data_IF_743537462221
#
_entry.id   IF_743537462221
#
_cell.length_a   1.000
_cell.length_b   1.000
_cell.length_c   1.000
_cell.angle_alpha   90.00
_cell.angle_beta   90.00
_cell.angle_gamma   90.00
#
_symmetry.space_group_name_H-M   'P 1'
#
loop_
_entity.id
_entity.type
_entity.pdbx_description
1 polymer ?
#
# COMPACT_ATOMS: atom_id res chain seq x y z
N UNK A 1 -28.32 22.63 -37.33
CA UNK A 1 -27.85 23.29 -36.35
C UNK A 1 -27.56 22.36 -35.06
N UNK A 2 -26.39 22.12 -34.93
CA UNK A 2 -26.68 21.32 -33.22
C UNK A 2 -26.20 22.35 -32.10
N UNK A 3 -26.63 21.49 -31.14
CA UNK A 3 -26.58 21.71 -29.93
C UNK A 3 -27.82 21.53 -29.01
N UNK A 4 -27.95 20.55 -27.88
CA UNK A 4 -26.68 20.46 -27.05
C UNK A 4 -27.37 19.19 -26.65
N UNK A 5 -26.79 17.82 -26.19
CA UNK A 5 -27.30 16.96 -24.84
C UNK A 5 -26.75 17.26 -23.77
N UNK A 6 -27.54 17.20 -22.42
CA UNK A 6 -26.70 17.25 -21.63
C UNK A 6 -27.73 15.79 -21.00
N UNK A 7 -26.70 15.14 -20.75
CA UNK A 7 -27.09 13.67 -20.17
C UNK A 7 -26.68 13.89 -18.73
N UNK A 8 -27.68 14.19 -18.02
CA UNK A 8 -27.55 14.27 -16.08
C UNK A 8 -27.19 12.75 -15.84
N UNK A 9 -25.64 12.34 -15.64
CA UNK A 9 -25.41 10.85 -14.97
C UNK A 9 -24.90 11.40 -13.70
N UNK A 10 -26.51 11.30 -12.77
CA UNK A 10 -26.17 10.98 -11.45
C UNK A 10 -25.63 9.77 -11.21
N UNK A 11 -23.83 9.93 -11.57
CA UNK A 11 -22.70 8.99 -10.65
C UNK A 11 -23.13 8.50 -9.23
N UNK A 12 -23.97 7.36 -8.70
CA UNK A 12 -24.24 7.49 -7.64
C UNK A 12 -22.80 6.60 -7.26
N UNK A 13 -22.27 7.47 -6.46
CA UNK A 13 -20.62 6.85 -5.72
C UNK A 13 -21.49 6.30 -4.48
N UNK A 14 -21.93 5.12 -4.56
CA UNK A 14 -21.83 4.39 -3.28
C UNK A 14 -20.11 3.96 -2.38
N UNK A 15 -19.92 4.97 -1.40
CA UNK A 15 -18.93 5.18 -0.73
C UNK A 15 -19.82 4.10 0.06
N UNK A 16 -19.38 2.16 -0.22
CA UNK A 16 -19.68 1.38 0.64
C UNK A 16 -18.78 1.40 1.33
N UNK A 17 -18.77 0.86 2.87
CA UNK A 17 -17.53 0.85 3.77
C UNK A 17 -16.28 0.12 2.94
N UNK A 18 -15.34 0.87 3.30
CA UNK A 18 -14.10 0.10 2.79
C UNK A 18 -13.50 -0.38 3.36
N UNK A 19 -13.11 -1.81 2.94
CA UNK A 19 -12.19 -2.68 2.71
C UNK A 19 -11.22 -2.78 1.67
N UNK A 20 -10.28 -3.28 1.62
CA UNK A 20 -9.40 -3.34 0.84
C UNK A 20 -10.16 -4.17 -0.73
N UNK A 21 -9.97 -3.66 -2.02
CA UNK A 21 -11.16 -4.05 -3.30
C UNK A 21 -10.60 -4.46 -4.18
N UNK A 22 -11.08 -5.44 -5.08
CA UNK A 22 -10.70 -5.95 -6.17
C UNK A 22 -11.18 -4.86 -7.48
N UNK A 23 -10.37 -4.19 -8.24
CA UNK A 23 -10.91 -3.20 -9.03
C UNK A 23 -11.20 -3.70 -10.09
N UNK A 24 -12.27 -3.68 -10.59
CA UNK A 24 -12.88 -3.95 -11.90
C UNK A 24 -12.80 -3.58 -13.33
N UNK A 25 -11.48 -2.69 -13.59
CA UNK A 25 -10.79 -2.43 -14.40
C UNK A 25 -9.41 -2.26 -14.07
N UNK A 26 -8.75 -2.44 -15.04
CA UNK A 26 -6.91 -2.59 -15.71
C UNK A 26 -6.58 -0.74 -14.62
N UNK A 27 -6.12 -0.45 -14.21
CA UNK A 27 -5.65 0.96 -13.94
C UNK A 27 -4.86 1.71 -14.94
N UNK A 28 -5.12 2.66 -15.76
CA UNK A 28 -4.47 3.04 -16.52
C UNK A 28 -3.96 4.44 -15.73
N UNK A 29 -2.53 4.63 -15.95
CA UNK A 29 -1.94 5.86 -15.32
C UNK A 29 -2.30 6.87 -16.42
N UNK A 30 -2.41 8.36 -15.71
CA UNK A 30 -2.70 9.13 -16.34
C UNK A 30 -1.64 10.38 -16.12
N UNK A 31 -0.44 10.01 -15.27
CA UNK A 31 0.54 11.00 -14.87
C UNK A 31 -0.07 12.19 -13.53
N UNK A 32 0.13 13.51 -13.69
CA UNK A 32 -0.23 14.46 -12.77
C UNK A 32 0.96 15.18 -12.51
N UNK A 33 0.96 16.17 -11.54
CA UNK A 33 1.96 16.57 -10.56
C UNK A 33 1.38 16.01 -9.20
N UNK A 34 3.04 15.43 -8.72
CA UNK A 34 3.03 14.75 -7.24
C UNK A 34 3.50 15.51 -6.25
N UNK A 35 4.14 17.18 -6.29
CA UNK A 35 4.91 17.38 -5.63
C UNK A 35 4.15 18.01 -4.47
N UNK A 36 4.41 17.99 -3.23
CA UNK A 36 3.92 17.95 -2.05
C UNK A 36 3.67 16.30 -1.07
N UNK A 37 2.93 16.76 -0.48
CA UNK A 37 2.79 15.25 1.12
C UNK A 37 1.08 14.75 0.61
N UNK A 38 1.51 13.44 1.04
CA UNK A 38 0.20 12.56 0.27
C UNK A 38 0.12 11.70 1.58
N UNK A 39 -1.06 11.61 2.13
CA UNK A 39 -1.41 10.41 3.32
C UNK A 39 -2.53 9.41 2.90
N UNK A 40 -2.20 8.64 3.15
CA UNK A 40 -2.69 7.04 2.91
C UNK A 40 -3.41 7.41 4.71
N UNK A 41 -4.89 6.49 4.16
CA UNK A 41 -5.72 6.01 5.33
C UNK A 41 -5.87 4.37 5.63
N UNK A 42 -5.94 3.57 6.30
CA UNK A 42 -6.06 2.10 6.69
C UNK A 42 -6.63 1.49 5.59
N UNK A 43 -7.48 1.76 4.58
CA UNK A 43 -8.03 1.31 3.42
C UNK A 43 -7.89 1.86 2.06
N UNK A 44 -6.91 2.67 1.96
CA UNK A 44 -6.67 2.90 0.72
C UNK A 44 -5.72 2.29 -0.59
N UNK A 45 -5.87 0.69 -0.03
CA UNK A 45 -5.45 -0.18 -1.07
C UNK A 45 -6.09 -0.84 -1.72
N UNK A 46 -5.95 -1.31 -2.66
CA UNK A 46 -6.90 -2.28 -3.53
C UNK A 46 -6.11 -2.74 -4.81
N UNK A 47 -6.55 -3.70 -5.25
CA UNK A 47 -5.92 -4.14 -6.33
C UNK A 47 -6.24 -4.67 -7.39
N UNK A 48 -6.04 -4.57 -8.78
CA UNK A 48 -6.41 -5.10 -10.08
C UNK A 48 -5.95 -6.69 -9.92
N UNK A 49 -7.05 -7.47 -10.33
CA UNK A 49 -6.73 -8.86 -10.59
C UNK A 49 -7.10 -9.16 -12.18
N UNK A 50 -6.21 -9.50 -12.93
CA UNK A 50 -7.41 -9.84 -14.63
C UNK A 50 -8.16 -10.95 -14.67
N UNK A 51 -9.11 -10.32 -15.16
CA UNK A 51 -10.92 -11.17 -15.68
C UNK A 51 -10.38 -12.71 -15.70
N UNK A 52 -9.29 -13.04 -16.25
CA UNK A 52 -9.42 -14.52 -16.65
C UNK A 52 -8.79 -15.18 -15.18
N UNK A 53 -7.87 -14.47 -14.19
CA UNK A 53 -7.73 -15.22 -12.97
C UNK A 53 -9.22 -14.77 -12.24
N UNK A 54 -9.80 -13.68 -12.01
CA UNK A 54 -11.12 -13.36 -11.48
C UNK A 54 -12.40 -14.79 -11.77
N UNK A 55 -12.19 -15.00 -12.68
CA UNK A 55 -13.26 -16.51 -13.39
C UNK A 55 -12.18 -17.75 -12.88
N UNK A 56 -11.31 -17.82 -12.96
CA UNK A 56 -10.79 -19.46 -12.66
C UNK A 56 -10.46 -19.36 -11.08
N UNK A 57 -10.88 -18.69 -10.29
CA UNK A 57 -10.73 -18.90 -8.73
C UNK A 57 -11.54 -18.64 -7.50
N UNK A 58 -11.55 -19.35 -6.80
CA UNK A 58 -13.16 -19.13 -6.00
C UNK A 58 -12.60 -19.47 -4.25
N UNK A 59 -12.29 -18.85 -3.22
CA UNK A 59 -12.65 -17.46 -3.06
C UNK A 59 -11.52 -16.48 -3.63
N UNK A 60 -11.68 -15.66 -4.20
CA UNK A 60 -10.61 -14.89 -4.19
C UNK A 60 -10.85 -13.62 -3.58
N UNK A 61 -9.90 -12.95 -2.08
CA UNK A 61 -9.87 -12.16 -1.45
C UNK A 61 -8.59 -10.88 -1.80
N UNK A 62 -9.03 -10.19 -0.95
CA UNK A 62 -7.45 -8.82 -1.08
C UNK A 62 -8.43 -8.32 0.04
N UNK A 63 -6.93 -8.14 1.16
CA UNK A 63 -7.33 -7.86 2.30
C UNK A 63 -6.27 -6.75 2.79
N UNK A 64 -6.08 -5.66 2.64
CA UNK A 64 -4.79 -4.94 3.22
C UNK A 64 -5.34 -3.26 3.76
N UNK A 65 -4.19 -2.99 4.19
CA UNK A 65 -4.62 -1.46 4.87
C UNK A 65 -2.96 -1.33 4.41
N UNK A 66 -2.94 0.16 4.80
CA UNK A 66 -1.92 1.48 4.50
C UNK A 66 -2.44 2.72 5.24
N UNK A 67 -1.18 2.82 5.94
CA UNK A 67 -1.37 3.95 6.82
C UNK A 67 -0.01 5.35 6.62
N UNK A 68 0.02 6.16 6.59
CA UNK A 68 0.60 6.64 6.72
C UNK A 68 1.02 7.91 5.54
N UNK A 69 1.99 8.54 5.09
CA UNK A 69 2.83 9.31 3.97
C UNK A 69 3.61 9.41 3.03
N UNK A 70 3.35 9.83 2.24
CA UNK A 70 4.46 9.89 0.93
C UNK A 70 4.78 11.61 0.76
N UNK A 71 6.14 11.92 0.81
CA UNK A 71 6.22 13.40 0.06
C UNK A 71 7.39 13.30 -0.88
N UNK A 72 6.62 14.19 -1.96
CA UNK A 72 7.95 14.30 -3.45
C UNK A 72 7.71 15.81 -3.34
N UNK A 73 9.73 16.14 -3.15
CA UNK A 73 10.00 17.41 -3.24
C UNK A 73 10.18 17.90 -4.42
N UNK A 74 10.27 19.41 -5.00
CA UNK A 74 10.30 20.03 -6.30
C UNK A 74 11.30 19.77 -6.72
N UNK A 75 12.61 19.72 -5.35
CA UNK A 75 13.57 19.14 -6.14
C UNK A 75 14.31 17.52 -6.29
N UNK A 76 12.86 17.32 -6.41
CA UNK A 76 13.37 15.51 -7.11
C UNK A 76 13.28 14.84 -5.95
N UNK A 77 13.75 14.96 -4.93
CA UNK A 77 13.79 14.35 -3.76
C UNK A 77 12.12 13.70 -2.98
N UNK A 78 12.24 12.42 -2.23
CA UNK A 78 11.21 11.50 -1.92
C UNK A 78 10.95 11.10 -0.92
N UNK A 79 10.54 11.11 0.51
CA UNK A 79 10.51 10.81 1.59
C UNK A 79 9.14 9.66 1.74
N UNK A 80 9.08 8.23 2.58
CA UNK A 80 8.44 7.94 2.75
C UNK A 80 8.05 7.30 3.95
N UNK A 81 6.90 7.75 4.77
CA UNK A 81 7.18 6.77 5.50
C UNK A 81 5.28 6.22 5.93
N UNK A 82 5.28 5.29 5.10
CA UNK A 82 3.75 4.26 4.96
C UNK A 82 4.13 2.57 5.83
N UNK A 83 3.18 2.33 6.12
CA UNK A 83 2.97 1.15 6.10
C UNK A 83 2.11 0.72 5.53
N UNK A 84 2.46 -0.48 4.59
CA UNK A 84 1.51 -0.97 4.06
C UNK A 84 1.22 -2.89 4.79
N UNK A 85 0.18 -3.58 4.53
CA UNK A 85 0.03 -4.84 4.78
C UNK A 85 -0.74 -5.40 4.09
N UNK A 86 -0.69 -6.03 2.79
CA UNK A 86 -1.24 -6.46 1.77
C UNK A 86 -1.54 -8.10 1.61
N UNK A 87 -2.78 -8.78 2.08
CA UNK A 87 -2.76 -9.99 1.62
C UNK A 87 -3.55 -10.08 0.38
N UNK A 88 -3.30 -10.68 -0.55
CA UNK A 88 -4.19 -11.26 -2.23
C UNK A 88 -3.77 -12.51 -1.93
N UNK A 89 -5.29 -13.47 -1.59
CA UNK A 89 -5.67 -15.02 -1.42
C UNK A 89 -6.85 -15.02 -2.60
N UNK A 90 -6.11 -16.54 -3.01
CA UNK A 90 -7.12 -16.78 -4.08
C UNK A 90 -7.01 -18.25 -4.00
N UNK A 91 -8.24 -19.10 -3.87
CA UNK A 91 -8.27 -20.94 -4.23
C UNK A 91 -8.07 -20.84 -5.55
N UNK A 92 -6.90 -22.00 -6.36
CA UNK A 92 -7.03 -22.39 -7.45
C UNK A 92 -6.84 -24.23 -7.53
N UNK A 93 -6.12 -24.71 -8.24
CA UNK A 93 -5.86 -25.70 -7.58
C UNK A 93 -4.90 -26.10 -6.32
N UNK A 94 -4.40 -24.79 -6.01
CA UNK A 94 -3.83 -24.91 -4.73
C UNK A 94 -4.19 -23.57 -4.31
N UNK A 95 -4.34 -23.45 -2.68
CA UNK A 95 -4.21 -22.49 -1.97
C UNK A 95 -3.02 -21.52 -2.68
N UNK A 96 -3.30 -19.81 -2.88
CA UNK A 96 -2.48 -18.95 -3.11
C UNK A 96 -2.64 -17.94 -2.08
N UNK A 97 -1.35 -17.61 -1.47
CA UNK A 97 -1.54 -16.47 -0.80
C UNK A 97 -0.31 -15.62 -0.79
N UNK A 98 -0.31 -14.61 -1.09
CA UNK A 98 1.08 -13.34 -1.56
C UNK A 98 0.52 -12.46 -0.88
N UNK A 99 1.68 -12.32 0.32
CA UNK A 99 2.03 -11.37 1.08
C UNK A 99 2.66 -10.09 0.60
N UNK A 100 2.04 -8.68 -0.05
CA UNK A 100 2.35 -7.84 -0.06
C UNK A 100 3.01 -6.69 1.23
N UNK A 101 4.26 -7.21 1.66
CA UNK A 101 4.50 -5.50 2.71
C UNK A 101 5.45 -5.08 1.92
N UNK A 102 4.90 -3.98 1.99
CA UNK A 102 5.98 -2.82 1.83
C UNK A 102 5.74 -1.75 2.83
N UNK A 103 6.98 -2.21 3.64
CA UNK A 103 7.44 -1.21 4.97
C UNK A 103 8.54 -0.22 4.26
N UNK A 104 7.91 1.05 4.58
CA UNK A 104 8.71 1.99 3.63
C UNK A 104 8.52 3.37 4.53
N UNK A 105 9.81 3.26 5.09
CA UNK A 105 10.54 4.41 5.84
C UNK A 105 11.59 4.49 5.13
N UNK A 106 11.71 5.22 3.88
CA UNK A 106 12.99 5.76 3.31
C UNK A 106 13.28 7.10 2.42
N UNK A 107 14.25 7.84 2.89
CA UNK A 107 14.50 8.76 1.70
C UNK A 107 15.28 8.18 0.33
N UNK A 108 14.84 9.32 -0.47
CA UNK A 108 15.72 8.95 -1.44
C UNK A 108 15.32 10.08 -3.37
N UNK A 109 15.70 9.65 -4.10
CA UNK A 109 15.10 10.44 -5.36
C UNK A 109 14.07 9.56 -6.03
N UNK A 110 13.61 11.00 -6.81
CA UNK A 110 12.80 10.06 -7.71
C UNK A 110 12.77 10.73 -9.10
N UNK A 111 12.68 9.93 -10.26
CA UNK A 111 12.41 10.32 -11.62
C UNK A 111 11.00 10.26 -11.96
N UNK A 112 10.84 10.87 -13.20
CA UNK A 112 9.24 10.82 -13.99
C UNK A 112 9.80 10.59 -15.32
N UNK A 113 8.91 9.88 -16.03
CA UNK A 113 8.66 9.31 -17.64
C UNK A 113 7.57 9.96 -18.23
N UNK A 114 7.50 11.09 -18.83
CA UNK A 114 6.25 12.19 -19.00
C UNK A 114 5.56 11.13 -20.17
N UNK A 115 6.16 10.45 -20.86
CA UNK A 115 5.27 9.47 -22.26
C UNK A 115 5.27 8.45 -21.41
N UNK A 116 5.22 7.28 -20.24
CA UNK A 116 4.82 6.40 -19.94
C UNK A 116 3.87 6.34 -18.59
N UNK A 117 4.15 7.67 -17.70
CA UNK A 117 3.96 7.77 -16.60
C UNK A 117 4.44 7.01 -15.70
N UNK A 118 5.69 6.72 -16.08
CA UNK A 118 6.81 5.57 -14.88
C UNK A 118 7.20 6.85 -14.23
N UNK A 119 7.12 6.26 -12.73
CA UNK A 119 7.38 6.73 -11.65
C UNK A 119 8.54 5.83 -10.99
N UNK A 120 9.97 6.22 -11.00
CA UNK A 120 11.03 5.30 -10.31
C UNK A 120 11.67 6.36 -9.05
N UNK A 121 11.76 5.33 -8.43
CA UNK A 121 12.38 5.66 -6.87
C UNK A 121 13.66 4.79 -6.81
N UNK A 122 14.47 5.92 -6.38
CA UNK A 122 16.07 5.28 -6.17
C UNK A 122 16.23 5.69 -4.89
N UNK A 123 16.60 4.56 -4.00
CA UNK A 123 16.78 4.46 -2.27
C UNK A 123 18.46 3.62 -2.63
N UNK A 124 19.13 4.47 -1.36
CA UNK A 124 20.56 4.09 -1.21
C UNK A 124 20.82 2.61 -1.11
N UNK A 125 21.50 2.44 -1.72
CA UNK A 125 21.89 0.65 -1.39
C UNK A 125 20.85 -0.35 -1.65
N UNK A 126 19.94 0.66 -2.31
CA UNK A 126 18.43 -0.64 -2.93
C UNK A 126 18.47 -0.58 -4.26
N UNK A 127 17.93 -1.56 -4.97
CA UNK A 127 17.43 -1.77 -6.11
C UNK A 127 16.14 -0.59 -6.56
N UNK A 128 16.04 0.56 -7.44
CA UNK A 128 15.08 1.28 -7.54
C UNK A 128 13.51 0.33 -7.53
N UNK A 129 12.54 1.44 -7.45
CA UNK A 129 11.42 0.82 -7.61
C UNK A 129 10.72 1.62 -8.49
N UNK A 130 10.19 0.77 -9.04
CA UNK A 130 9.16 1.32 -10.19
C UNK A 130 7.54 1.17 -10.30
N UNK A 131 7.05 1.85 -10.28
CA UNK A 131 5.83 2.28 -10.33
C UNK A 131 5.60 3.06 -11.97
N UNK A 132 4.04 2.90 -11.73
CA UNK A 132 3.27 4.19 -12.59
C UNK A 132 1.85 4.79 -12.09
N UNK A 133 1.92 6.05 -12.21
CA UNK A 133 0.93 6.52 -11.16
C UNK A 133 -0.12 7.71 -11.92
N UNK A 134 -1.15 7.97 -10.99
CA UNK A 134 -1.99 9.13 -11.42
C UNK A 134 -2.28 9.79 -10.39
N UNK A 135 -2.32 11.36 -10.42
CA UNK A 135 -2.32 12.07 -9.60
C UNK A 135 -3.12 13.48 -9.94
N UNK A 136 -4.20 13.80 -8.82
CA UNK A 136 -5.06 14.90 -9.30
C UNK A 136 -4.58 15.76 -7.97
N UNK A 137 -5.88 17.21 -8.26
CA UNK A 137 -5.21 17.72 -7.24
C UNK A 137 -5.40 17.19 -5.61
N UNK A 138 -6.28 16.45 -5.36
CA UNK A 138 -6.79 15.84 -3.93
C UNK A 138 -6.12 14.44 -3.96
N UNK A 139 -6.10 13.74 -5.04
CA UNK A 139 -5.72 12.18 -4.76
C UNK A 139 -4.30 11.83 -5.41
N UNK A 140 -3.64 11.12 -5.07
CA UNK A 140 -2.15 10.29 -5.96
C UNK A 140 -3.03 8.77 -5.69
N UNK A 141 -2.87 8.39 -6.64
CA UNK A 141 -2.53 6.79 -7.13
C UNK A 141 -1.23 5.94 -7.51
N UNK A 142 -0.59 5.51 -6.75
CA UNK A 142 0.33 4.96 -6.70
C UNK A 142 0.50 3.44 -7.36
N UNK A 143 0.67 3.28 -8.67
CA UNK A 143 0.06 1.97 -9.00
C UNK A 143 1.78 0.91 -9.80
N UNK A 144 1.34 0.04 -8.77
CA UNK A 144 3.07 -1.39 -8.81
C UNK A 144 2.21 -2.93 -9.52
N UNK A 145 2.75 -2.98 -10.89
CA UNK A 145 2.72 -4.26 -11.18
C UNK A 145 3.32 -5.57 -10.13
N UNK A 146 2.36 -6.57 -9.91
CA UNK A 146 2.84 -7.63 -9.42
C UNK A 146 3.77 -8.56 -10.09
N UNK A 147 4.82 -8.55 -10.90
CA UNK A 147 5.80 -9.73 -11.55
C UNK A 147 5.20 -10.69 -10.95
N UNK A 148 5.23 -12.06 -11.69
CA UNK A 148 4.71 -13.45 -11.59
C UNK A 148 5.95 -13.88 -10.90
N UNK A 149 6.96 -13.77 -11.11
CA UNK A 149 7.90 -14.48 -10.28
C UNK A 149 8.20 -14.10 -8.37
N UNK A 150 7.79 -12.58 -8.18
CA UNK A 150 7.29 -12.05 -6.86
C UNK A 150 5.92 -12.57 -5.73
N UNK A 151 4.93 -13.13 -6.76
CA UNK A 151 4.17 -14.34 -6.34
C UNK A 151 4.71 -15.41 -6.16
N UNK A 152 5.41 -15.90 -7.00
CA UNK A 152 6.01 -17.13 -6.59
C UNK A 152 6.82 -17.76 -5.74
N UNK A 153 7.68 -16.17 -5.08
CA UNK A 153 8.73 -16.74 -3.86
C UNK A 153 7.87 -16.67 -2.73
N UNK A 154 6.56 -16.32 -2.84
CA UNK A 154 5.62 -16.67 -1.24
C UNK A 154 5.33 -17.87 -1.09
N UNK A 155 5.49 -18.91 -2.20
CA UNK A 155 5.29 -20.65 -2.64
C UNK A 155 6.29 -21.76 -1.81
N UNK A 156 6.19 -22.32 -1.57
CA UNK A 156 7.20 -23.79 -1.47
C UNK A 156 7.37 -23.77 -2.99
N UNK A 157 9.06 -24.24 -2.93
CA UNK A 157 9.32 -25.15 -4.13
C UNK A 157 8.71 -25.93 -4.88
N UNK A 158 8.22 -27.04 -4.16
CA UNK A 158 7.38 -27.84 -4.64
C UNK A 158 6.22 -27.77 -5.41
N UNK A 159 5.54 -26.61 -4.73
CA UNK A 159 3.66 -25.87 -5.49
C UNK A 159 4.09 -25.22 -6.85
N UNK A 160 5.77 -24.11 -6.54
CA UNK A 160 5.87 -23.31 -7.20
C UNK A 160 5.67 -23.33 -8.74
N UNK A 161 6.26 -24.94 -9.67
CA UNK A 161 5.76 -25.07 -10.83
C UNK A 161 4.30 -25.34 -11.21
N UNK A 162 3.38 -25.67 -10.19
CA UNK A 162 1.89 -25.76 -10.27
C UNK A 162 1.49 -24.30 -10.42
N UNK A 163 2.01 -23.65 -9.52
CA UNK A 163 1.67 -22.21 -9.21
C UNK A 163 1.96 -21.40 -10.77
N UNK A 164 2.85 -21.49 -10.83
CA UNK A 164 3.41 -21.15 -12.05
C UNK A 164 2.15 -21.38 -13.62
N UNK A 165 2.40 -22.72 -14.13
CA UNK A 165 1.16 -23.02 -14.83
C UNK A 165 -0.10 -22.44 -15.16
N UNK A 166 -0.22 -22.61 -13.83
CA UNK A 166 -1.92 -22.28 -14.02
C UNK A 166 -1.61 -20.43 -13.88
N UNK A 167 -1.06 -19.76 -13.17
CA UNK A 167 -1.27 -18.47 -12.95
C UNK A 167 -0.80 -17.59 -14.80
N UNK A 168 0.32 -18.44 -15.43
CA UNK A 168 0.98 -18.29 -16.36
C UNK A 168 -0.58 -18.63 -17.64
N UNK A 169 -1.63 -19.34 -17.35
CA UNK A 169 -3.09 -18.96 -18.35
C UNK A 169 -3.86 -17.88 -17.75
N UNK A 170 -3.96 -17.39 -16.82
CA UNK A 170 -4.76 -16.62 -16.84
C UNK A 170 -4.45 -14.68 -16.08
N UNK A 171 -2.82 -14.93 -16.03
CA UNK A 171 -2.15 -13.74 -15.80
C UNK A 171 -1.65 -13.57 -16.76
N UNK A 172 -1.94 -12.68 -17.75
CA UNK A 172 -0.96 -12.33 -19.41
C UNK A 172 -0.14 -11.21 -18.72
N UNK A 173 1.57 -11.52 -19.47
CA UNK A 173 2.25 -10.52 -18.94
C UNK A 173 2.09 -8.95 -19.18
N UNK A 174 1.56 -8.75 -20.27
CA UNK A 174 1.32 -7.32 -20.53
C UNK A 174 -0.25 -6.80 -19.79
N UNK A 175 -0.65 -7.89 -19.09
CA UNK A 175 -1.89 -7.27 -17.82
C UNK A 175 -1.45 -7.90 -16.97
N UNK A 176 -0.72 -7.74 -15.74
CA UNK A 176 -0.11 -8.48 -14.62
C UNK A 176 -1.64 -7.85 -13.12
N UNK A 177 -1.69 -8.74 -12.20
CA UNK A 177 -2.33 -8.02 -11.19
C UNK A 177 -1.37 -6.74 -10.50
N UNK A 178 -1.94 -5.81 -10.22
CA UNK A 178 -1.35 -4.53 -10.07
C UNK A 178 -2.18 -3.95 -8.94
N UNK A 179 -1.13 -3.65 -7.78
CA UNK A 179 -1.64 -3.14 -6.59
C UNK A 179 -1.79 -1.44 -6.70
N UNK A 180 -2.93 -0.66 -6.47
CA UNK A 180 -2.89 0.59 -6.20
C UNK A 180 -3.27 0.99 -5.38
N UNK A 181 -2.13 1.94 -4.62
CA UNK A 181 -1.94 2.46 -3.29
C UNK A 181 -2.42 4.08 -3.86
N UNK A 182 -3.36 4.32 -2.84
CA UNK A 182 -4.29 5.42 -2.75
C UNK A 182 -3.74 6.34 -1.73
N UNK A 183 -3.68 7.68 -1.85
CA UNK A 183 -3.26 8.88 -0.89
C UNK A 183 -4.26 9.91 -1.34
N UNK A 184 -4.71 10.47 -0.37
CA UNK A 184 -5.17 11.73 -0.22
C UNK A 184 -4.42 13.11 -0.20
N UNK A 185 -4.21 14.15 -0.74
CA UNK A 185 -3.84 15.54 -0.57
C UNK A 185 -3.63 15.54 1.09
N UNK A 186 -2.34 15.58 1.61
CA UNK A 186 -1.99 16.58 2.98
C UNK A 186 -2.63 18.05 2.67
N UNK A 187 -3.34 18.52 3.73
CA UNK A 187 -3.86 19.92 3.93
C UNK A 187 -2.94 20.15 4.64
N UNK A 188 -2.84 21.40 4.89
CA UNK A 188 -1.71 22.00 6.21
C UNK A 188 -2.72 21.76 7.70
N UNK A 189 -3.75 21.76 7.68
CA UNK A 189 -4.77 21.51 8.86
C UNK A 189 -4.35 19.82 9.39
N UNK A 190 -3.87 19.62 8.62
CA UNK A 190 -3.60 17.56 9.43
C UNK A 190 -2.34 17.44 8.67
N UNK A 191 -1.19 17.76 10.07
CA UNK A 191 0.11 17.20 9.54
C UNK A 191 -0.04 15.70 10.27
N UNK A 192 0.00 14.26 9.71
CA UNK A 192 -0.51 13.16 9.97
C UNK A 192 0.88 13.38 10.80
N UNK A 193 1.31 13.30 12.10
CA UNK A 193 2.28 13.35 12.59
C UNK A 193 2.78 11.25 12.49
N UNK A 194 3.58 11.14 11.93
CA UNK A 194 4.80 10.27 11.60
C UNK A 194 5.69 10.10 12.39
N UNK A 195 5.51 9.73 13.52
CA UNK A 195 6.50 8.84 14.15
C UNK A 195 6.00 7.30 14.09
N UNK A 196 6.63 6.71 13.83
CA UNK A 196 6.55 5.01 14.15
C UNK A 196 5.74 4.50 15.40
N UNK A 197 6.05 5.22 16.07
CA UNK A 197 5.54 4.99 17.39
C UNK A 197 4.69 5.89 18.45
N UNK A 198 4.06 6.93 17.63
CA UNK A 198 3.18 7.98 17.78
C UNK A 198 1.77 6.97 17.63
N UNK A 199 1.39 6.41 18.33
CA UNK A 199 0.18 5.77 18.30
C UNK A 199 -1.08 6.17 19.08
N UNK A 200 -0.78 7.22 19.18
CA UNK A 200 -1.94 8.03 19.46
C UNK A 200 -2.34 9.10 18.99
N UNK A 201 -1.48 9.64 17.53
CA UNK A 201 -1.42 10.94 16.88
C UNK A 201 -1.32 12.05 17.30
N UNK A 202 -0.84 12.34 18.71
CA UNK A 202 -0.17 13.68 19.50
C UNK A 202 0.69 14.45 18.70
N UNK A 203 1.57 13.96 17.33
CA UNK A 203 2.71 14.65 17.65
C UNK A 203 4.49 14.05 17.88
N UNK A 204 3.99 13.60 19.14
CA UNK A 204 5.14 13.35 19.74
C UNK A 204 5.23 11.79 20.31
N UNK A 205 6.10 11.13 20.56
CA UNK A 205 6.61 9.24 20.89
C UNK A 205 6.98 9.96 22.33
N UNK A 206 5.51 9.49 23.33
CA UNK A 206 5.57 9.64 24.46
C UNK A 206 5.41 8.59 25.47
N UNK A 207 4.67 8.64 26.66
CA UNK A 207 4.25 7.81 27.77
C UNK A 207 3.20 7.31 27.20
N UNK A 208 2.37 8.29 26.52
CA UNK A 208 0.85 7.75 26.32
C UNK A 208 1.05 6.37 24.98
N UNK A 209 1.94 7.06 24.14
CA UNK A 209 2.15 5.81 23.19
C UNK A 209 2.65 4.70 23.98
N UNK A 210 3.18 4.22 24.61
CA UNK A 210 4.11 3.85 25.55
C UNK A 210 3.09 2.76 26.53
N UNK A 211 2.16 3.65 26.97
CA UNK A 211 0.92 2.80 27.93
C UNK A 211 0.01 2.33 26.75
N UNK A 212 -0.31 2.69 25.43
CA UNK A 212 -1.13 1.82 24.19
C UNK A 212 -0.28 1.02 23.78
N UNK A 213 1.19 0.84 23.95
CA UNK A 213 2.14 -0.41 22.98
C UNK A 213 1.91 -1.89 24.41
N UNK A 214 1.82 -0.87 25.79
CA UNK A 214 1.82 -1.87 26.75
C UNK A 214 0.87 -3.14 26.65
N UNK A 215 -0.36 -2.35 26.71
CA UNK A 215 -1.66 -3.14 26.45
C UNK A 215 -1.59 -3.87 25.35
N UNK A 216 -0.96 -3.90 24.50
CA UNK A 216 -0.83 -5.09 23.45
C UNK A 216 0.29 -6.24 23.57
N UNK A 217 1.37 -5.71 24.20
CA UNK A 217 2.47 -6.23 24.50
C UNK A 217 2.37 -7.78 24.33
N UNK A 218 3.39 -8.91 23.96
CA UNK A 218 3.57 -10.38 23.72
C UNK A 218 2.27 -10.68 23.14
N UNK A 219 0.89 -10.23 22.34
CA UNK A 219 -0.14 -10.63 21.57
C UNK A 219 0.92 -10.99 19.88
N UNK A 220 0.73 -11.97 19.55
CA UNK A 220 0.59 -12.16 17.73
C UNK A 220 -0.63 -12.71 16.98
N UNK A 221 -0.33 -12.58 15.88
CA UNK A 221 -1.55 -12.21 14.88
C UNK A 221 -2.46 -13.73 15.21
N UNK A 222 -3.86 -13.02 15.01
CA UNK A 222 -4.78 -14.30 14.78
C UNK A 222 -5.31 -14.11 16.69
N UNK A 223 -4.60 -13.68 17.46
CA UNK A 223 -4.92 -13.14 19.33
C UNK A 223 -6.05 -12.06 18.78
N UNK A 224 -7.62 -12.18 19.90
CA UNK A 224 -8.00 -10.77 20.13
C UNK A 224 -7.60 -9.33 19.82
N UNK A 225 -6.44 -9.67 21.17
CA UNK A 225 -5.99 -8.23 21.18
C UNK A 225 -4.44 -8.10 20.75
N UNK A 226 -4.28 -8.32 19.16
CA UNK A 226 -3.34 -7.99 18.12
C UNK A 226 -3.95 -7.26 17.78
N UNK A 227 -2.91 -5.93 18.03
CA UNK A 227 -3.55 -4.56 16.66
C UNK A 227 -1.94 -4.90 16.09
N UNK A 228 -2.54 -4.72 14.77
CA UNK A 228 -0.64 -4.74 13.48
C UNK A 228 0.31 -3.52 13.82
N UNK A 229 -0.84 -2.60 14.40
CA UNK A 229 0.00 -1.04 14.71
C UNK A 229 1.55 -1.28 15.44
N UNK A 230 1.29 -1.97 16.62
CA UNK A 230 2.24 -2.31 17.53
C UNK A 230 3.23 -3.11 17.03
N UNK A 231 3.03 -3.69 15.82
CA UNK A 231 4.34 -5.24 15.27
C UNK A 231 4.90 -4.02 14.22
N UNK A 232 5.75 -3.55 14.69
CA UNK A 232 6.67 -2.48 14.37
C UNK A 232 8.10 -3.38 13.59
N UNK A 233 8.14 -4.38 13.84
CA UNK A 233 9.08 -5.32 12.83
C UNK A 233 8.65 -6.30 11.67
N UNK A 234 7.00 -6.18 12.07
CA UNK A 234 6.27 -7.19 10.84
C UNK A 234 6.48 -8.47 11.22
N UNK A 235 6.98 -9.29 12.18
CA UNK A 235 7.39 -10.58 12.04
C UNK A 235 5.60 -11.57 12.40
N UNK A 236 4.78 -10.84 12.91
CA UNK A 236 3.17 -11.20 13.45
C UNK A 236 3.35 -11.24 15.04
N UNK A 237 4.29 -11.29 15.95
CA UNK A 237 4.11 -10.86 17.44
C UNK A 237 4.66 -9.44 17.95
N UNK A 238 4.35 -8.99 18.67
CA UNK A 238 4.80 -7.42 18.79
C UNK A 238 5.54 -8.17 20.79
N UNK A 239 6.67 -8.05 20.69
CA UNK A 239 7.93 -8.29 21.45
C UNK A 239 8.61 -7.18 21.42
N UNK A 240 9.97 -8.00 22.36
CA UNK A 240 10.58 -6.88 22.43
C UNK A 240 11.64 -6.75 21.55
N UNK A 241 11.80 -6.81 20.08
CA UNK A 241 11.89 -6.60 19.33
C UNK A 241 11.37 -5.23 18.53
N UNK A 242 10.00 -5.15 18.97
CA UNK A 242 9.06 -3.97 18.93
C UNK A 242 9.68 -2.92 19.66
N UNK A 243 9.60 -3.26 21.10
CA UNK A 243 10.09 -2.11 22.06
C UNK A 243 11.37 -1.64 21.66
N UNK A 244 12.49 -2.20 21.03
CA UNK A 244 13.29 -1.84 21.11
C UNK A 244 13.50 -0.78 19.72
N UNK A 245 12.29 -0.81 18.54
CA UNK A 245 11.96 -0.06 17.64
C UNK A 245 11.23 0.90 18.20
N UNK A 246 10.48 1.24 19.02
CA UNK A 246 10.22 2.21 20.23
C UNK A 246 10.85 3.10 20.67
N UNK A 247 11.72 2.11 21.52
CA UNK A 247 12.87 3.18 22.02
C UNK A 247 13.48 3.92 21.44
N UNK A 248 13.92 3.50 20.42
CA UNK A 248 14.38 4.38 19.30
C UNK A 248 13.68 5.63 18.72
N UNK A 249 12.57 5.57 19.04
CA UNK A 249 11.70 6.48 18.51
C UNK A 249 11.18 7.75 19.32
N UNK A 250 11.65 6.82 20.77
CA UNK A 250 11.05 8.11 22.24
C UNK A 250 11.28 9.64 22.36
N UNK A 251 10.80 10.18 22.22
CA UNK A 251 10.96 11.49 22.63
C UNK A 251 11.15 12.14 21.07
N UNK A 252 10.97 11.30 20.28
CA UNK A 252 10.77 12.04 18.91
C UNK A 252 9.87 13.11 19.13
N UNK A 253 9.71 14.21 18.21
CA UNK A 253 8.40 15.18 18.01
C UNK A 253 8.55 15.25 16.41
N UNK A 254 7.52 15.21 15.73
CA UNK A 254 7.36 16.03 14.54
C UNK A 254 7.64 17.66 14.86
N UNK A 255 8.56 18.03 14.14
CA UNK A 255 8.61 19.51 14.36
C UNK A 255 8.56 20.28 12.99
N UNK A 256 7.26 20.79 13.44
CA UNK A 256 6.94 21.92 12.38
C UNK A 256 7.31 23.60 11.48
#
# INVERSE_FOLDING_TARGET
MLKNCVLLMMTVITLGQADAGVLPETPRPQGGDIVGSWVAEKIALNAYVPAGLVQAVSPLTVEGEINGTITFGADGSVQSDYRTATNISAVLLVPLSVAVHDTSQYTGNYTIASDTHALTITRENEDPLNYTYTATADSLHIIRPLLLEELLQSLSEAVRPLALNALSQHVPPDDPIKIVITFSKATDTETPSMLTADFDGDGQVGITDFLLFVEVFGTQSGQEKFDSKFDLNNNGTIDISDFLIFVESFGKTVNG
#
